data_IF_401411334338
#
_entry.id   IF_401411334338
#
_cell.length_a   1.000
_cell.length_b   1.000
_cell.length_c   1.000
_cell.angle_alpha   90.00
_cell.angle_beta   90.00
_cell.angle_gamma   90.00
#
_symmetry.space_group_name_H-M   'P 1'
#
loop_
_entity.id
_entity.type
_entity.pdbx_description
1 polymer ?
#
# COMPACT_ATOMS: atom_id res chain seq x y z
N UNK A 1 9.64 -2.34 39.44
CA UNK A 1 10.21 -1.62 38.41
C UNK A 1 10.10 -1.99 36.83
N UNK A 2 8.95 -0.92 36.47
CA UNK A 2 7.64 -0.94 35.23
C UNK A 2 9.27 -0.34 34.48
N UNK A 3 9.46 -1.64 33.28
CA UNK A 3 10.73 -1.29 32.39
C UNK A 3 9.55 -0.49 31.30
N UNK A 4 9.69 0.81 31.25
CA UNK A 4 9.75 1.34 30.03
C UNK A 4 9.95 1.28 28.78
N UNK A 5 9.11 0.65 28.26
CA UNK A 5 9.12 0.35 26.89
C UNK A 5 9.21 1.32 26.26
N UNK A 6 10.68 1.35 25.16
CA UNK A 6 10.70 2.98 24.31
C UNK A 6 9.76 2.96 23.39
N UNK A 7 8.94 4.34 23.26
CA UNK A 7 7.96 4.57 22.96
C UNK A 7 8.33 4.38 21.41
N UNK A 8 7.68 3.79 20.91
CA UNK A 8 8.14 3.24 19.39
C UNK A 8 8.31 4.65 18.33
N UNK A 9 9.49 4.56 18.04
CA UNK A 9 10.04 6.08 17.02
C UNK A 9 8.77 6.29 16.03
N UNK A 10 8.13 7.65 15.93
CA UNK A 10 6.89 7.72 14.90
C UNK A 10 7.85 7.76 13.68
N UNK A 11 9.09 7.22 13.16
CA UNK A 11 9.61 6.75 11.92
C UNK A 11 9.91 5.50 11.49
N UNK A 12 9.36 4.86 12.73
CA UNK A 12 9.32 3.08 12.97
C UNK A 12 8.03 2.69 12.32
N UNK A 13 7.16 3.62 13.07
CA UNK A 13 5.68 2.96 12.31
C UNK A 13 5.53 3.43 11.12
N UNK A 14 6.08 5.07 10.35
CA UNK A 14 5.69 4.91 9.15
C UNK A 14 6.22 4.03 8.17
N UNK A 15 7.85 3.77 8.30
CA UNK A 15 8.57 2.89 7.76
C UNK A 15 7.69 1.29 7.64
N UNK A 16 6.95 0.79 8.82
CA UNK A 16 6.05 -0.41 8.88
C UNK A 16 4.79 -0.14 8.23
N UNK A 17 4.09 1.19 8.22
CA UNK A 17 2.94 1.53 7.21
C UNK A 17 2.92 1.24 5.80
N UNK A 18 4.11 1.35 5.58
CA UNK A 18 4.95 1.82 3.95
C UNK A 18 4.55 0.18 3.84
N UNK A 19 4.82 -0.53 4.02
CA UNK A 19 4.32 -2.13 3.99
C UNK A 19 3.39 -2.45 3.68
N UNK A 20 2.52 -2.73 4.86
CA UNK A 20 1.30 -2.15 4.84
C UNK A 20 0.17 -2.09 4.18
N UNK A 21 0.61 -1.00 4.43
CA UNK A 21 -0.61 -0.08 3.13
C UNK A 21 -0.56 -0.75 1.78
N UNK A 22 0.32 -0.77 1.02
CA UNK A 22 0.35 -1.59 -0.50
C UNK A 22 -0.73 -3.10 -0.46
N UNK A 23 -0.35 -3.55 0.62
CA UNK A 23 -0.24 -5.13 0.78
C UNK A 23 -2.32 -5.21 1.65
N UNK A 24 -2.53 -3.90 1.79
CA UNK A 24 -3.51 -3.68 2.28
C UNK A 24 -4.68 -3.70 1.10
N UNK A 25 -4.56 -3.00 0.14
CA UNK A 25 -4.69 -2.23 -1.08
C UNK A 25 -4.74 -3.15 -1.98
N UNK A 26 -3.72 -4.38 -2.34
CA UNK A 26 -3.86 -5.57 -2.67
C UNK A 26 -4.90 -6.38 -2.77
N UNK A 27 -5.34 -6.69 -1.00
CA UNK A 27 -5.94 -7.54 -0.49
C UNK A 27 -7.71 -6.86 -0.92
N UNK A 28 -7.47 -5.18 -1.31
CA UNK A 28 -8.91 -4.94 -1.14
C UNK A 28 -9.28 -5.04 -2.78
N UNK A 29 -8.23 -5.05 -3.21
CA UNK A 29 -8.82 -5.37 -4.78
C UNK A 29 -9.18 -7.07 -5.13
N UNK A 30 -8.65 -7.69 -4.37
CA UNK A 30 -8.30 -9.42 -4.80
C UNK A 30 -9.61 -9.65 -4.31
N UNK A 31 -10.36 -8.66 -2.94
CA UNK A 31 -11.77 -9.33 -2.49
C UNK A 31 -13.05 -8.48 -3.25
N UNK A 32 -12.85 -7.37 -3.89
CA UNK A 32 -14.08 -6.67 -4.31
C UNK A 32 -13.91 -7.29 -6.22
N UNK A 33 -12.75 -8.21 -6.61
CA UNK A 33 -12.55 -8.64 -7.66
C UNK A 33 -12.99 -9.84 -7.58
N UNK A 34 -13.01 -11.11 -6.53
CA UNK A 34 -14.07 -12.30 -6.16
C UNK A 34 -15.42 -11.69 -5.96
N UNK A 35 -15.47 -10.60 -5.36
CA UNK A 35 -16.99 -10.25 -4.86
C UNK A 35 -17.88 -10.01 -6.63
N UNK A 36 -17.45 -9.16 -7.23
CA UNK A 36 -17.91 -8.92 -8.41
C UNK A 36 -18.22 -9.72 -9.52
N UNK A 37 -17.59 -11.08 -9.23
CA UNK A 37 -18.11 -11.94 -10.04
C UNK A 37 -17.59 -11.39 -11.70
N UNK A 38 -16.98 -12.56 -12.53
CA UNK A 38 -15.82 -12.28 -13.65
C UNK A 38 -16.50 -11.54 -14.65
N UNK A 39 -17.79 -11.79 -15.03
CA UNK A 39 -18.37 -11.54 -16.39
C UNK A 39 -19.36 -10.31 -16.97
N UNK A 40 -20.22 -9.58 -15.38
CA UNK A 40 -21.13 -8.60 -15.84
C UNK A 40 -21.16 -7.91 -14.14
N UNK A 41 -20.30 -6.86 -14.03
CA UNK A 41 -20.13 -5.89 -13.31
C UNK A 41 -21.78 -5.16 -13.35
N UNK A 42 -22.73 -5.52 -12.83
CA UNK A 42 -23.95 -4.82 -12.49
C UNK A 42 -23.75 -3.17 -12.63
N UNK A 43 -24.10 -2.10 -12.79
CA UNK A 43 -24.23 -0.86 -12.17
C UNK A 43 -23.67 -0.36 -10.77
N UNK A 44 -24.16 -1.33 -9.67
CA UNK A 44 -24.17 -1.17 -8.23
C UNK A 44 -22.33 -1.71 -8.31
N UNK A 45 -22.36 -3.05 -9.18
CA UNK A 45 -21.09 -3.85 -9.14
C UNK A 45 -19.93 -2.92 -9.71
N UNK A 46 -20.20 -2.30 -10.84
CA UNK A 46 -18.92 -1.11 -11.01
C UNK A 46 -18.67 -0.11 -10.20
N UNK A 47 -19.73 0.87 -9.58
CA UNK A 47 -19.43 1.15 -8.85
C UNK A 47 -18.48 1.42 -7.60
N UNK A 48 -18.79 -0.10 -6.64
CA UNK A 48 -18.04 -0.89 -5.64
C UNK A 48 -16.38 -1.39 -6.34
N UNK A 49 -16.40 -1.64 -7.22
CA UNK A 49 -14.92 -1.60 -8.53
C UNK A 49 -14.39 -0.57 -8.21
N UNK A 50 -14.40 0.51 -8.81
CA UNK A 50 -14.46 1.89 -9.10
C UNK A 50 -13.85 2.88 -7.65
N UNK A 51 -14.86 2.44 -6.69
CA UNK A 51 -14.87 2.61 -4.95
C UNK A 51 -13.25 2.35 -4.63
N UNK A 52 -13.06 0.48 -4.74
CA UNK A 52 -12.30 0.04 -4.04
C UNK A 52 -10.76 0.33 -4.67
N UNK A 53 -11.25 0.69 -6.04
CA UNK A 53 -10.03 0.94 -6.86
C UNK A 53 -9.18 2.42 -6.75
N UNK A 54 -9.83 3.58 -5.92
CA UNK A 54 -9.85 4.72 -5.61
C UNK A 54 -8.99 4.69 -4.21
N UNK A 55 -10.11 3.58 -3.33
CA UNK A 55 -9.15 3.76 -2.03
C UNK A 55 -7.78 2.86 -2.06
N UNK A 56 -8.05 1.67 -3.09
CA UNK A 56 -6.25 1.24 -3.19
C UNK A 56 -5.33 2.10 -3.77
N UNK A 57 -5.85 2.90 -4.28
CA UNK A 57 -4.51 3.74 -5.09
C UNK A 57 -4.12 4.96 -4.03
N UNK A 58 -5.18 5.62 -3.01
CA UNK A 58 -5.15 6.09 -2.13
C UNK A 58 -4.34 5.48 -0.49
N UNK A 59 -4.40 4.21 -0.61
CA UNK A 59 -3.96 3.49 0.49
C UNK A 59 -2.05 3.41 -0.21
N UNK A 60 -1.96 3.11 -1.40
CA UNK A 60 -0.39 2.85 -1.96
C UNK A 60 0.09 4.02 -1.84
N UNK A 61 -1.10 5.62 -2.39
CA UNK A 61 -0.07 6.98 -2.10
C UNK A 61 0.52 7.16 -0.67
N UNK A 62 -0.42 6.62 0.28
CA UNK A 62 -0.21 6.58 1.61
C UNK A 62 0.97 6.25 2.30
N UNK A 63 1.64 5.06 1.88
CA UNK A 63 1.84 4.05 1.59
C UNK A 63 3.30 4.69 1.48
N UNK A 64 3.40 5.20 0.31
CA UNK A 64 4.27 5.74 -0.20
C UNK A 64 5.12 7.05 0.34
N UNK A 65 3.56 7.83 1.22
CA UNK A 65 4.22 9.22 2.08
C UNK A 65 5.06 8.95 2.87
N UNK A 66 4.56 8.18 3.62
CA UNK A 66 4.96 7.09 5.27
C UNK A 66 6.53 6.11 4.91
N UNK A 67 6.87 5.87 3.78
CA UNK A 67 7.74 5.11 3.35
C UNK A 67 8.73 6.26 2.87
N UNK A 68 8.42 7.34 2.59
CA UNK A 68 9.38 8.51 2.08
C UNK A 68 9.98 9.04 3.42
N UNK A 69 8.84 9.18 4.34
CA UNK A 69 9.11 10.21 5.71
C UNK A 69 10.05 9.30 6.60
N UNK A 70 9.88 7.98 6.69
CA UNK A 70 10.28 6.87 6.92
C UNK A 70 11.77 6.84 6.70
N UNK A 71 12.36 6.81 5.73
CA UNK A 71 13.38 6.93 4.89
C UNK A 71 14.46 7.80 5.13
N UNK A 72 13.67 9.54 5.12
CA UNK A 72 13.94 10.45 5.53
C UNK A 72 14.40 10.89 6.93
N UNK A 73 13.46 9.76 7.88
CA UNK A 73 14.18 10.10 9.08
C UNK A 73 14.77 8.63 9.46
N UNK A 74 15.19 8.35 8.60
CA UNK A 74 16.32 7.04 9.24
C UNK A 74 17.80 7.66 8.91
N UNK A 75 17.35 8.11 7.72
CA UNK A 75 18.77 8.80 7.11
C UNK A 75 19.29 9.90 8.34
N UNK A 76 17.98 10.80 8.56
CA UNK A 76 18.64 11.63 9.77
C UNK A 76 19.16 11.21 11.09
N UNK A 77 18.19 10.06 11.33
CA UNK A 77 18.60 9.66 12.73
C UNK A 77 19.75 8.36 12.68
N UNK A 78 20.57 8.62 11.47
CA UNK A 78 21.31 7.27 10.99
C UNK A 78 21.04 5.55 11.56
N UNK A 79 19.69 5.70 11.95
CA UNK A 79 18.97 4.24 12.21
C UNK A 79 19.55 3.90 10.79
N UNK A 80 20.49 2.91 9.99
CA UNK A 80 20.30 1.48 9.30
C UNK A 80 19.17 0.69 9.41
N UNK A 81 18.58 0.58 10.28
CA UNK A 81 17.18 -0.25 9.88
C UNK A 81 16.16 0.07 10.01
N UNK A 82 15.95 1.31 10.36
CA UNK A 82 14.71 2.30 9.70
C UNK A 82 14.98 2.52 8.30
N UNK A 83 16.21 3.08 7.69
CA UNK A 83 15.56 3.60 6.45
C UNK A 83 16.34 2.42 5.47
N UNK A 84 16.69 0.76 6.04
CA UNK A 84 16.33 -0.44 5.33
C UNK A 84 14.53 -0.28 5.30
N UNK A 85 14.20 -0.97 6.34
CA UNK A 85 12.27 -1.24 6.41
C UNK A 85 11.90 -0.33 5.72
N UNK A 86 11.94 1.17 5.59
CA UNK A 86 11.45 2.45 4.71
C UNK A 86 11.76 1.95 3.31
N UNK A 87 12.96 1.59 2.96
CA UNK A 87 13.69 1.20 1.52
C UNK A 87 12.65 -0.06 0.71
N UNK A 88 12.55 -1.12 1.59
CA UNK A 88 11.75 -1.75 1.58
C UNK A 88 10.76 -1.78 1.46
N UNK A 89 9.87 -0.71 2.36
CA UNK A 89 8.46 -0.53 1.91
C UNK A 89 8.44 0.59 0.39
N UNK A 90 9.03 0.97 0.37
CA UNK A 90 8.70 1.96 -1.25
C UNK A 90 9.57 0.92 -2.15
N UNK A 91 10.07 -0.04 -2.20
CA UNK A 91 9.98 -0.80 -3.23
C UNK A 91 9.10 -2.39 -3.19
N UNK A 92 8.55 -2.92 -2.46
CA UNK A 92 7.84 -3.22 -2.53
C UNK A 92 6.17 -2.60 -2.74
N UNK A 93 5.81 -1.65 -2.14
CA UNK A 93 4.84 -0.10 -3.13
C UNK A 93 5.06 -0.28 -4.43
N UNK A 94 6.12 -0.14 -4.95
CA UNK A 94 6.59 0.28 -6.39
C UNK A 94 6.24 -0.56 -7.60
N UNK A 95 6.36 -2.19 -7.13
CA UNK A 95 6.02 -3.53 -7.56
C UNK A 95 5.03 -3.39 -7.50
N UNK A 96 4.28 -3.54 -6.45
CA UNK A 96 2.51 -3.30 -6.23
C UNK A 96 2.03 -2.53 -7.08
N UNK A 97 2.54 -1.14 -7.15
CA UNK A 97 2.02 -0.21 -8.19
C UNK A 97 1.90 -0.71 -9.18
N UNK A 98 2.72 -1.12 -9.67
CA UNK A 98 3.19 -1.87 -11.28
C UNK A 98 2.66 -2.59 -11.45
N UNK A 99 2.10 -3.61 -10.86
CA UNK A 99 1.25 -4.91 -10.95
C UNK A 99 -0.16 -4.41 -10.96
N UNK A 100 -0.59 -3.70 -10.13
CA UNK A 100 -2.30 -3.30 -10.39
C UNK A 100 -1.97 -2.33 -11.95
N UNK A 101 -1.14 -1.67 -11.96
CA UNK A 101 -1.35 -0.84 -13.10
C UNK A 101 -0.94 -1.86 -14.34
N UNK A 102 -0.27 -2.71 -14.64
CA UNK A 102 -0.57 -3.72 -15.71
C UNK A 102 -1.50 -4.41 -15.54
N UNK A 103 -2.48 -5.21 -14.55
CA UNK A 103 -3.51 -5.69 -14.81
C UNK A 103 -4.51 -4.61 -14.90
N UNK A 104 -4.96 -3.45 -14.93
CA UNK A 104 -5.65 -2.34 -15.18
C UNK A 104 -5.75 -2.54 -16.90
N UNK A 105 -4.02 -2.04 -16.99
CA UNK A 105 -4.42 -1.72 -18.87
C UNK A 105 -4.99 -3.32 -19.59
N UNK A 106 -4.36 -4.30 -18.46
CA UNK A 106 -5.06 -5.40 -19.45
C UNK A 106 -7.09 -5.54 -19.51
N UNK A 107 -7.17 -5.35 -18.48
CA UNK A 107 -8.34 -5.25 -18.10
C UNK A 107 -9.20 -4.07 -19.32
N UNK A 108 -8.44 -3.18 -19.63
CA UNK A 108 -8.96 -2.08 -20.34
C UNK A 108 -9.17 -2.78 -21.65
N UNK A 109 -7.96 -3.88 -22.08
CA UNK A 109 -7.45 -4.27 -24.02
C UNK A 109 -8.75 -4.98 -23.90
N UNK A 110 -9.62 -5.96 -22.60
CA UNK A 110 -10.10 -7.12 -22.99
C UNK A 110 -11.86 -6.53 -23.35
N UNK A 111 -12.49 -5.71 -22.99
CA UNK A 111 -13.40 -4.84 -22.97
C UNK A 111 -13.80 -3.76 -24.03
#
# INVERSE_FOLDING_TARGET
MTENAPAPLPGRNAARFAILAPQAAFLLMCVFRQLSGTDTLTPSGRFWFYTASTLATGLIAAGAVAGVIGLVRGIRSRSWDTSIIAGLGLFVTSVLTGVILLALIFARQAG
#
